data_IF_449963896952
#
_entry.id   IF_449963896952
#
_cell.length_a   1.000
_cell.length_b   1.000
_cell.length_c   1.000
_cell.angle_alpha   90.00
_cell.angle_beta   90.00
_cell.angle_gamma   90.00
#
_symmetry.space_group_name_H-M   'P 1'
#
loop_
_entity.id
_entity.type
_entity.pdbx_description
1 polymer ?
#
# COMPACT_ATOMS: atom_id res chain seq x y z
N UNK A 1 19.41 -1.01 12.95
CA UNK A 1 19.45 -1.60 11.54
C UNK A 1 17.66 -1.37 11.04
N UNK A 2 16.81 -0.93 10.29
CA UNK A 2 16.06 -1.34 10.52
C UNK A 2 14.87 -1.32 8.64
N UNK A 3 13.73 -0.93 9.00
CA UNK A 3 13.61 -1.13 6.81
C UNK A 3 12.51 0.43 6.79
N UNK A 4 12.44 1.15 5.89
CA UNK A 4 12.00 2.62 5.67
C UNK A 4 11.39 1.58 4.32
N UNK A 5 9.55 2.09 4.82
CA UNK A 5 8.51 1.56 4.07
C UNK A 5 7.92 2.65 2.83
N UNK A 6 8.11 2.85 1.80
CA UNK A 6 7.66 4.13 0.79
C UNK A 6 6.23 3.36 0.16
N UNK A 7 5.44 4.01 0.77
CA UNK A 7 3.45 3.49 0.11
C UNK A 7 3.64 4.36 -1.58
N UNK A 8 4.17 5.61 -1.43
CA UNK A 8 3.79 6.49 -2.88
C UNK A 8 3.92 5.54 -3.99
N UNK A 9 2.98 5.86 -4.97
CA UNK A 9 3.50 6.03 -6.70
C UNK A 9 5.25 6.33 -6.94
N UNK A 10 5.69 5.60 -7.57
CA UNK A 10 6.84 5.57 -8.18
C UNK A 10 7.09 7.37 -8.87
N UNK A 11 6.27 7.52 -9.85
CA UNK A 11 6.19 8.86 -9.90
C UNK A 11 6.12 10.15 -8.89
N UNK A 12 5.78 9.81 -7.55
CA UNK A 12 4.80 10.57 -6.75
C UNK A 12 6.20 10.99 -5.62
N UNK A 13 7.20 10.17 -5.85
CA UNK A 13 8.46 9.96 -5.54
C UNK A 13 9.49 11.15 -6.47
N UNK A 14 9.52 11.04 -7.27
CA UNK A 14 10.42 11.39 -8.46
C UNK A 14 10.14 12.92 -8.67
N UNK A 15 8.57 13.13 -8.38
CA UNK A 15 8.22 14.61 -8.48
C UNK A 15 8.62 15.59 -6.68
N UNK A 16 8.70 14.76 -5.57
CA UNK A 16 8.69 14.55 -4.38
C UNK A 16 10.35 15.35 -4.72
N UNK A 17 11.24 14.61 -4.96
CA UNK A 17 12.64 14.42 -5.77
C UNK A 17 12.83 15.86 -6.40
N UNK A 18 12.38 16.50 -7.30
CA UNK A 18 12.49 17.42 -8.42
C UNK A 18 12.08 18.75 -7.65
N UNK A 19 11.40 18.79 -6.44
CA UNK A 19 10.72 19.82 -5.65
C UNK A 19 11.59 19.84 -4.45
N UNK A 20 12.96 19.24 -3.84
CA UNK A 20 13.63 19.04 -2.84
C UNK A 20 13.01 18.40 -1.78
N UNK A 21 11.74 17.27 -2.21
CA UNK A 21 11.63 16.19 -1.13
C UNK A 21 12.36 15.17 -1.62
N UNK A 22 11.60 14.43 -1.16
CA UNK A 22 11.87 12.64 -2.03
C UNK A 22 11.91 11.20 -0.87
N UNK A 23 13.18 10.61 -0.74
CA UNK A 23 13.07 9.44 -0.13
C UNK A 23 14.54 9.25 0.56
N UNK A 24 14.89 8.89 1.20
CA UNK A 24 15.90 8.65 2.13
C UNK A 24 17.14 7.57 1.31
N UNK A 25 17.98 8.41 1.06
CA UNK A 25 19.60 7.27 0.39
C UNK A 25 19.75 6.50 1.20
N UNK A 26 20.68 5.72 0.62
CA UNK A 26 21.54 4.66 0.81
C UNK A 26 22.61 5.31 1.76
N UNK A 27 23.28 6.05 1.04
CA UNK A 27 24.57 6.76 1.66
C UNK A 27 24.66 7.33 2.88
N UNK A 28 23.32 7.77 3.34
CA UNK A 28 22.90 8.31 4.80
C UNK A 28 22.38 7.52 5.81
N UNK A 29 21.49 6.43 5.35
CA UNK A 29 21.13 5.29 6.01
C UNK A 29 21.43 4.09 5.43
N UNK A 30 22.36 3.70 5.91
CA UNK A 30 23.44 2.49 5.64
C UNK A 30 22.75 1.39 6.14
N UNK A 31 22.14 1.75 7.47
CA UNK A 31 21.89 0.42 8.29
C UNK A 31 20.43 0.52 8.00
N UNK A 32 19.80 0.92 7.14
CA UNK A 32 18.60 1.36 6.85
C UNK A 32 18.04 0.38 5.04
N UNK A 33 17.26 -0.75 5.22
CA UNK A 33 16.52 -1.42 4.19
C UNK A 33 15.68 -0.60 3.40
N UNK A 34 15.39 0.12 2.28
CA UNK A 34 14.32 0.87 1.94
C UNK A 34 13.25 -0.59 0.98
N UNK A 35 12.39 -0.45 1.10
CA UNK A 35 11.29 -1.03 0.63
C UNK A 35 10.02 -0.01 0.14
N UNK A 36 9.33 -0.40 -1.48
CA UNK A 36 9.01 0.32 -1.72
C UNK A 36 7.25 -0.46 -1.95
N UNK A 37 6.37 -0.06 -1.53
CA UNK A 37 4.69 -0.77 -1.92
C UNK A 37 3.54 0.24 -2.24
N UNK A 38 3.70 0.36 -3.06
CA UNK A 38 2.37 1.33 -4.05
C UNK A 38 1.15 1.15 -3.39
N UNK A 39 0.62 1.92 -2.24
CA UNK A 39 -0.58 2.01 -2.53
C UNK A 39 -1.65 3.35 -2.81
N UNK A 40 -2.98 3.49 -3.78
CA UNK A 40 -3.17 4.46 -4.01
C UNK A 40 -3.51 5.64 -3.30
N UNK A 41 -3.71 6.97 -3.32
CA UNK A 41 -3.58 7.82 -2.87
C UNK A 41 -5.47 8.42 -2.02
N UNK A 42 -5.14 8.83 -1.40
CA UNK A 42 -6.78 9.00 -0.81
C UNK A 42 -7.72 9.85 -2.09
N UNK A 43 -7.36 10.28 -2.68
CA UNK A 43 -8.89 10.93 -3.50
C UNK A 43 -9.36 9.83 -4.43
N UNK A 44 -8.38 8.73 -5.13
CA UNK A 44 -8.72 7.54 -5.48
C UNK A 44 -9.85 6.48 -4.49
N UNK A 45 -8.54 6.33 -3.55
CA UNK A 45 -9.28 5.59 -2.12
C UNK A 45 -11.05 6.33 -2.06
N UNK A 46 -10.82 7.62 -1.80
CA UNK A 46 -12.31 8.26 -1.70
C UNK A 46 -13.35 8.19 -2.88
N UNK A 47 -12.81 7.86 -4.23
CA UNK A 47 -13.77 7.80 -5.37
C UNK A 47 -13.90 6.10 -5.36
N UNK A 48 -12.87 4.99 -5.01
CA UNK A 48 -13.69 3.97 -4.77
C UNK A 48 -14.43 3.87 -3.92
N UNK A 49 -14.33 3.91 -2.58
CA UNK A 49 -15.06 4.20 -1.26
C UNK A 49 -17.01 4.10 -1.84
N UNK A 50 -16.90 5.63 -2.52
CA UNK A 50 -18.10 6.19 -2.62
C UNK A 50 -18.64 5.23 -3.91
N UNK A 51 -18.48 4.73 -4.87
CA UNK A 51 -18.91 3.95 -5.60
C UNK A 51 -19.10 2.56 -4.60
N UNK A 52 -18.39 2.21 -3.87
CA UNK A 52 -18.69 1.02 -3.39
C UNK A 52 -19.78 1.24 -2.55
N UNK A 53 -20.04 2.44 -1.75
CA UNK A 53 -21.27 2.76 -1.31
C UNK A 53 -22.68 2.19 -2.35
N UNK A 54 -22.33 3.06 -3.28
CA UNK A 54 -23.30 2.71 -4.24
C UNK A 54 -23.53 1.43 -4.60
N UNK A 55 -23.22 0.69 -4.51
CA UNK A 55 -23.11 -0.81 -4.66
C UNK A 55 -23.75 -1.32 -4.04
N UNK A 56 -23.51 -1.08 -2.10
CA UNK A 56 -24.07 -1.58 -1.14
C UNK A 56 -25.45 -1.15 -0.77
N UNK A 57 -26.30 -0.08 -1.45
CA UNK A 57 -27.44 0.21 -1.79
C UNK A 57 -28.58 0.06 -2.86
N UNK A 58 -27.42 -0.65 -4.09
CA UNK A 58 -28.30 -0.97 -5.09
C UNK A 58 -29.20 -2.46 -5.01
N UNK A 59 -30.48 -2.67 -5.22
CA UNK A 59 -31.08 -3.69 -5.29
C UNK A 59 -31.42 -4.24 -6.55
N UNK A 60 -30.25 -3.98 -7.28
CA UNK A 60 -30.56 -4.61 -8.91
C UNK A 60 -30.26 -6.27 -8.36
N UNK A 61 -30.87 -7.36 -9.20
CA UNK A 61 -29.91 -8.19 -9.42
C UNK A 61 -28.73 -8.56 -9.53
N UNK A 62 -28.65 -10.15 -8.69
CA UNK A 62 -27.31 -10.17 -8.61
C UNK A 62 -25.84 -10.03 -9.33
N UNK A 63 -25.89 -10.38 -10.60
CA UNK A 63 -24.76 -10.54 -11.28
C UNK A 63 -24.97 -8.67 -11.59
N UNK A 64 -25.75 -8.32 -11.95
CA UNK A 64 -25.46 -6.35 -12.22
C UNK A 64 -25.03 -5.71 -10.94
N UNK A 65 -25.31 -5.88 -9.58
CA UNK A 65 -24.75 -5.77 -8.34
C UNK A 65 -23.41 -6.35 -8.27
N UNK A 66 -22.78 -7.42 -8.63
CA UNK A 66 -20.92 -7.88 -8.23
C UNK A 66 -20.81 -6.99 -9.31
N UNK A 67 -21.45 -6.98 -10.90
CA UNK A 67 -20.31 -5.91 -11.76
C UNK A 67 -19.97 -4.75 -10.68
N UNK A 68 -20.83 -4.24 -10.20
CA UNK A 68 -20.59 -2.76 -9.52
C UNK A 68 -19.75 -3.01 -8.43
N UNK A 69 -19.76 -3.79 -7.48
CA UNK A 69 -19.03 -3.83 -6.45
C UNK A 69 -17.24 -4.42 -6.62
N UNK A 70 -17.41 -4.67 -8.21
CA UNK A 70 -16.03 -5.19 -8.64
C UNK A 70 -15.18 -3.75 -9.33
N UNK A 71 -16.12 -2.92 -9.74
CA UNK A 71 -16.17 -1.75 -10.39
C UNK A 71 -15.82 -0.76 -9.42
N UNK A 72 -16.29 -0.43 -8.68
CA UNK A 72 -16.05 0.00 -7.23
C UNK A 72 -14.26 0.26 -7.04
N UNK A 73 -13.65 -1.02 -7.26
CA UNK A 73 -12.41 -1.29 -6.66
C UNK A 73 -12.00 -1.46 -5.39
N UNK A 74 -13.05 -1.17 -4.62
CA UNK A 74 -12.16 -0.94 -3.28
C UNK A 74 -12.03 -2.09 -2.37
N UNK A 75 -12.35 -3.46 -2.66
CA UNK A 75 -11.89 -4.45 -2.30
C UNK A 75 -10.46 -5.37 -2.61
N UNK A 76 -10.30 -4.42 -4.05
CA UNK A 76 -9.29 -4.43 -4.57
C UNK A 76 -7.69 -3.80 -3.62
N UNK A 77 -8.63 -2.35 -3.55
CA UNK A 77 -7.61 -1.51 -2.50
C UNK A 77 -7.46 -2.06 -1.00
N UNK A 78 -8.46 -2.83 -0.51
CA UNK A 78 -8.62 -3.01 0.76
C UNK A 78 -7.08 -4.36 0.86
N UNK A 79 -7.44 -5.60 -0.11
CA UNK A 79 -6.44 -7.01 -0.33
C UNK A 79 -5.06 -5.86 -0.41
N UNK A 80 -5.20 -5.09 -1.57
CA UNK A 80 -3.19 -4.39 -1.22
C UNK A 80 -2.75 -3.56 -0.26
N UNK A 81 -3.60 -3.03 0.77
CA UNK A 81 -3.22 -2.94 2.06
C UNK A 81 -3.26 -4.11 2.80
N UNK A 82 -3.92 -4.66 3.00
CA UNK A 82 -3.71 -5.94 3.60
C UNK A 82 -2.25 -6.81 3.60
N UNK A 83 -1.76 -6.43 1.69
CA UNK A 83 -1.03 -7.05 1.29
C UNK A 83 0.29 -6.70 1.82
N UNK A 84 0.79 -5.31 1.74
CA UNK A 84 1.40 -4.34 1.71
C UNK A 84 1.77 -4.76 3.60
N UNK A 85 0.87 -4.59 4.73
CA UNK A 85 0.84 -4.88 5.92
C UNK A 85 1.53 -5.99 6.11
N UNK A 86 0.76 -7.35 5.48
CA UNK A 86 1.47 -8.44 5.58
C UNK A 86 2.77 -8.08 5.40
N UNK A 87 3.47 -8.31 4.53
CA UNK A 87 5.08 -8.13 3.86
C UNK A 87 6.04 -7.58 4.81
N UNK A 88 5.41 -6.28 5.63
CA UNK A 88 5.87 -5.36 6.39
C UNK A 88 6.07 -6.63 7.86
N UNK A 89 4.74 -7.27 7.87
CA UNK A 89 4.64 -8.21 9.37
C UNK A 89 5.90 -9.01 9.12
N UNK A 90 5.35 -10.05 8.01
CA UNK A 90 6.82 -10.72 7.23
C UNK A 90 8.30 -10.75 7.81
N UNK A 91 8.68 -9.24 7.31
CA UNK A 91 9.88 -8.52 6.54
C UNK A 91 10.47 -8.51 8.16
N UNK A 92 9.42 -8.22 9.08
CA UNK A 92 9.88 -7.89 10.66
C UNK A 92 10.44 -9.15 11.51
N UNK A 93 9.25 -10.25 11.46
CA UNK A 93 9.75 -11.71 11.85
C UNK A 93 10.70 -12.67 11.08
N UNK A 94 10.73 -12.28 10.31
CA UNK A 94 12.40 -12.84 9.59
C UNK A 94 13.28 -12.40 10.52
N UNK A 95 13.60 -10.94 9.91
CA UNK A 95 14.73 -9.98 10.41
C UNK A 95 14.57 -10.41 12.09
N UNK A 96 13.33 -10.44 13.01
CA UNK A 96 13.92 -10.44 14.21
C UNK A 96 14.12 -12.86 14.29
N UNK A 97 13.69 -13.63 13.68
CA UNK A 97 14.27 -15.01 13.49
C UNK A 97 15.59 -14.90 13.46
N UNK A 98 16.36 -13.78 12.23
CA UNK A 98 17.90 -14.30 11.89
C UNK A 98 18.44 -13.55 13.20
N UNK A 99 17.93 -12.42 14.26
CA UNK A 99 18.79 -12.07 15.23
C UNK A 99 18.93 -12.87 16.46
N UNK A 100 18.28 -13.88 16.44
CA UNK A 100 17.58 -14.80 17.47
C UNK A 100 18.66 -15.55 17.51
N UNK A 101 18.86 -16.07 16.39
CA UNK A 101 19.88 -17.47 16.01
C UNK A 101 21.31 -16.97 16.01
N UNK A 102 21.49 -15.80 16.23
CA UNK A 102 22.91 -15.12 16.46
C UNK A 102 22.92 -15.07 18.02
N UNK A 103 22.42 -14.84 18.77
CA UNK A 103 22.13 -15.13 20.56
C UNK A 103 22.47 -16.51 20.98
#
# INVERSE_FOLDING_TARGET
KGWILDTRHPNVVKLAQSKGGGCEPEQHYALWKRLHRHLDKHTVLQESFMKFIDACIDQSEKDRWLSKLENSNWLLHVKEALTVACIVAQTIDREGKINRNFQ
#
